data_IF_690308569201
#
_entry.id   IF_690308569201
#
_cell.length_a   1.000
_cell.length_b   1.000
_cell.length_c   1.000
_cell.angle_alpha   90.00
_cell.angle_beta   90.00
_cell.angle_gamma   90.00
#
_symmetry.space_group_name_H-M   'P 1'
#
loop_
_entity.id
_entity.type
_entity.pdbx_description
1 polymer ?
#
# COMPACT_ATOMS: atom_id res chain seq x y z
N UNK A 1 26.41 19.06 -5.33
CA UNK A 1 25.16 18.85 -5.73
C UNK A 1 24.27 18.03 -5.14
N UNK A 2 23.02 18.36 -4.30
CA UNK A 2 22.38 17.46 -3.51
C UNK A 2 21.60 16.76 -4.23
N UNK A 3 21.51 15.43 -4.33
CA UNK A 3 20.86 14.38 -4.54
C UNK A 3 19.31 14.82 -4.89
N UNK A 4 18.37 14.46 -6.06
CA UNK A 4 16.76 14.43 -6.10
C UNK A 4 16.38 13.80 -4.57
N UNK A 5 15.38 14.46 -4.16
CA UNK A 5 14.47 13.13 -3.05
C UNK A 5 14.04 12.27 -3.75
N UNK A 6 14.65 10.63 -3.70
CA UNK A 6 13.88 10.01 -4.46
C UNK A 6 12.61 9.73 -4.13
N UNK A 7 11.91 10.32 -2.75
CA UNK A 7 10.28 9.98 -2.61
C UNK A 7 9.76 10.69 -3.08
N UNK A 8 10.32 12.21 -4.21
CA UNK A 8 9.70 13.01 -5.19
C UNK A 8 9.45 12.54 -6.54
N UNK A 9 8.46 12.11 -7.15
CA UNK A 9 8.47 11.47 -8.08
C UNK A 9 7.89 12.85 -9.45
N UNK A 10 7.39 14.14 -8.98
CA UNK A 10 7.36 14.94 -9.37
C UNK A 10 7.34 16.35 -8.43
N UNK A 11 8.08 17.32 -8.75
CA UNK A 11 8.33 18.64 -8.12
C UNK A 11 6.94 19.12 -7.42
N UNK A 12 5.93 18.85 -8.20
CA UNK A 12 4.67 19.63 -7.74
C UNK A 12 3.81 18.59 -6.98
N UNK A 13 4.45 17.09 -6.76
CA UNK A 13 3.62 16.42 -5.74
C UNK A 13 4.36 16.39 -4.39
N UNK A 14 3.14 15.53 -3.39
CA UNK A 14 4.18 15.26 -2.55
C UNK A 14 5.14 14.27 -2.18
N UNK A 15 6.01 14.15 -1.64
CA UNK A 15 6.69 12.94 -1.12
C UNK A 15 6.05 11.42 -1.02
N UNK A 16 6.61 11.20 -1.70
CA UNK A 16 5.74 9.71 -1.53
C UNK A 16 6.23 8.99 0.02
N UNK A 17 5.38 7.76 0.42
CA UNK A 17 5.93 7.64 2.16
C UNK A 17 7.02 6.50 2.32
N UNK A 18 7.20 5.91 0.70
CA UNK A 18 8.14 5.20 0.26
C UNK A 18 8.77 5.09 -1.09
N UNK A 19 9.60 5.09 -1.61
CA UNK A 19 10.76 5.19 -3.08
C UNK A 19 10.50 3.56 -3.47
N UNK A 20 10.31 3.18 -4.86
CA UNK A 20 10.66 2.75 -5.57
C UNK A 20 11.35 1.23 -5.04
N UNK A 21 12.51 1.40 -4.35
CA UNK A 21 13.59 0.91 -4.02
C UNK A 21 12.93 0.42 -2.88
N UNK A 22 12.41 0.91 -1.89
CA UNK A 22 12.08 0.66 -0.63
C UNK A 22 10.87 -0.88 -0.57
N UNK A 23 10.41 -0.27 -1.66
CA UNK A 23 8.50 -1.17 -1.99
C UNK A 23 9.38 -2.28 -2.21
N UNK A 24 10.26 -2.48 -3.30
CA UNK A 24 11.01 -3.37 -3.92
C UNK A 24 11.89 -4.29 -2.82
N UNK A 25 12.56 -3.63 -2.15
CA UNK A 25 13.38 -4.49 -1.17
C UNK A 25 12.70 -4.74 0.10
N UNK A 26 11.37 -4.43 0.16
CA UNK A 26 10.36 -4.82 1.29
C UNK A 26 9.32 -6.26 0.72
N UNK A 27 9.33 -5.95 -0.64
CA UNK A 27 8.54 -7.26 -1.31
C UNK A 27 9.45 -8.31 -1.31
N UNK A 28 11.03 -8.14 -1.74
CA UNK A 28 11.52 -9.19 -2.04
C UNK A 28 11.61 -9.93 -2.78
N UNK A 29 11.47 -11.46 -2.49
CA UNK A 29 11.19 -12.40 -3.42
C UNK A 29 10.02 -12.87 -3.82
N UNK A 30 9.03 -12.29 -3.02
CA UNK A 30 7.93 -12.59 -2.59
C UNK A 30 7.20 -11.95 -1.86
N UNK A 31 5.91 -11.72 -1.77
CA UNK A 31 5.19 -11.43 -0.20
C UNK A 31 4.06 -11.55 -0.78
N UNK A 32 3.14 -12.03 0.46
CA UNK A 32 1.72 -12.23 0.14
C UNK A 32 1.07 -11.25 1.58
N UNK A 33 -0.38 -10.81 1.23
CA UNK A 33 -0.35 -9.96 1.98
C UNK A 33 -2.28 -10.16 1.93
N UNK A 34 -3.01 -10.20 3.46
CA UNK A 34 -4.10 -10.70 3.58
C UNK A 34 -5.00 -9.33 3.80
N UNK A 35 -5.77 -8.97 3.19
CA UNK A 35 -6.93 -7.87 3.60
C UNK A 35 -8.21 -8.40 4.07
N UNK A 36 -8.64 -7.30 4.74
CA UNK A 36 -10.18 -7.57 5.21
C UNK A 36 -10.77 -6.33 4.82
N UNK A 37 -11.73 -6.15 4.13
CA UNK A 37 -13.06 -5.47 3.37
C UNK A 37 -13.73 -5.12 4.04
N UNK A 38 -14.06 -3.90 4.53
CA UNK A 38 -15.22 -3.87 5.59
C UNK A 38 -15.57 -2.75 4.47
N UNK A 39 -17.81 -2.56 4.87
CA UNK A 39 -18.15 -1.68 4.67
C UNK A 39 -19.42 -0.95 5.79
N UNK A 40 -19.81 -0.28 5.13
CA UNK A 40 -20.98 0.34 6.79
C UNK A 40 -21.74 -0.59 7.46
N UNK A 41 -21.89 -1.46 6.97
CA UNK A 41 -22.86 -2.71 7.50
C UNK A 41 -21.77 -3.86 8.39
N UNK A 42 -20.66 -4.03 8.12
CA UNK A 42 -19.86 -4.51 8.73
C UNK A 42 -18.59 -5.42 7.52
N UNK A 43 -18.07 -6.61 7.54
CA UNK A 43 -17.05 -7.37 6.95
C UNK A 43 -17.68 -7.35 5.90
N UNK A 44 -16.97 -7.54 4.74
CA UNK A 44 -17.69 -7.55 3.25
C UNK A 44 -16.81 -8.89 3.00
N UNK A 45 -15.55 -8.94 3.57
CA UNK A 45 -14.82 -10.22 2.64
C UNK A 45 -13.62 -10.21 2.76
N UNK A 46 -12.43 -11.05 3.03
CA UNK A 46 -11.09 -11.14 2.68
C UNK A 46 -10.68 -11.10 1.61
N UNK A 47 -9.58 -10.47 1.45
CA UNK A 47 -8.76 -10.61 -0.06
C UNK A 47 -7.08 -11.36 0.07
N UNK A 48 -6.77 -11.35 -0.47
CA UNK A 48 -5.33 -11.88 -0.71
C UNK A 48 -4.69 -11.15 -2.24
N UNK A 49 -3.57 -10.36 -1.54
CA UNK A 49 -2.41 -10.09 -2.65
C UNK A 49 -1.23 -10.59 -2.73
N UNK A 50 -0.84 -11.42 -3.62
CA UNK A 50 0.48 -11.92 -3.67
C UNK A 50 1.59 -11.43 -4.67
N UNK A 51 2.83 -11.02 -3.87
CA UNK A 51 3.41 -10.73 -5.56
C UNK A 51 4.67 -11.60 -5.63
N UNK A 52 4.93 -12.34 -6.92
CA UNK A 52 5.49 -12.58 -6.98
C UNK A 52 6.33 -12.72 -8.85
N UNK A 53 7.55 -13.66 -9.28
CA UNK A 53 7.64 -13.24 -10.50
C UNK A 53 8.84 -11.86 -9.95
N UNK A 54 9.33 -11.53 -9.15
CA UNK A 54 10.02 -10.33 -8.91
C UNK A 54 11.18 -10.41 -9.50
N UNK A 55 11.43 -8.61 -10.38
CA UNK A 55 13.08 -8.63 -11.02
C UNK A 55 13.11 -7.27 -10.68
N UNK A 56 14.03 -6.54 -11.03
CA UNK A 56 14.38 -4.61 -11.22
C UNK A 56 13.54 -3.73 -11.51
N UNK A 57 12.56 -4.27 -12.00
CA UNK A 57 11.38 -3.66 -12.76
C UNK A 57 10.26 -3.67 -12.31
N UNK A 58 9.64 -5.13 -11.64
CA UNK A 58 8.41 -4.78 -11.20
C UNK A 58 8.58 -6.00 -10.28
N UNK A 59 7.15 -6.95 -10.05
CA UNK A 59 6.54 -7.96 -9.82
C UNK A 59 5.26 -8.31 -10.97
N UNK A 60 4.66 -9.59 -10.59
CA UNK A 60 3.47 -10.07 -10.52
C UNK A 60 2.61 -9.75 -9.52
N UNK A 61 1.58 -9.45 -9.23
CA UNK A 61 0.49 -9.23 -7.89
C UNK A 61 -0.26 -9.60 -8.80
N UNK A 62 -1.01 -10.88 -8.16
CA UNK A 62 -2.25 -11.64 -7.76
C UNK A 62 -2.93 -11.17 -6.60
N UNK A 63 -4.07 -11.17 -7.77
CA UNK A 63 -5.40 -10.77 -6.50
C UNK A 63 -6.28 -11.91 -6.20
N UNK A 64 -7.08 -12.44 -5.19
CA UNK A 64 -8.57 -12.86 -5.34
C UNK A 64 -8.92 -12.96 -3.66
N UNK A 65 -10.46 -13.29 -3.70
CA UNK A 65 -11.14 -13.15 -2.82
C UNK A 65 -10.48 -14.70 -1.81
N UNK A 66 -10.43 -14.81 -0.67
CA UNK A 66 -10.30 -15.74 -0.15
C UNK A 66 -11.86 -16.60 0.03
N UNK A 67 -12.91 -16.82 -0.18
CA UNK A 67 -13.94 -17.11 -0.74
C UNK A 67 -13.83 -17.66 -1.92
N UNK A 68 -13.14 -17.27 -3.16
CA UNK A 68 -12.99 -17.73 -4.02
C UNK A 68 -11.61 -17.92 -4.76
N UNK A 69 -11.05 -19.02 -4.02
CA UNK A 69 -9.02 -18.65 -4.41
C UNK A 69 -9.22 -18.86 -6.06
N UNK A 70 -9.85 -19.33 -6.87
CA UNK A 70 -9.78 -19.72 -8.01
C UNK A 70 -9.99 -18.66 -8.72
N UNK A 71 -10.75 -17.65 -8.59
CA UNK A 71 -10.85 -15.99 -9.11
C UNK A 71 -9.67 -15.53 -9.34
N UNK A 72 -8.29 -15.90 -9.55
CA UNK A 72 -7.05 -15.02 -9.68
C UNK A 72 -7.35 -14.00 -10.81
N UNK A 73 -6.95 -12.96 -9.94
CA UNK A 73 -6.60 -11.15 -11.40
C UNK A 73 -5.27 -11.05 -11.15
N UNK A 74 -4.61 -11.36 -12.04
CA UNK A 74 -3.32 -11.50 -12.01
C UNK A 74 -2.60 -9.72 -12.62
N UNK A 75 -1.59 -9.32 -12.63
CA UNK A 75 -1.35 -8.19 -13.40
C UNK A 75 0.26 -7.77 -13.45
N UNK A 76 1.06 -7.32 -14.25
CA UNK A 76 2.29 -6.90 -13.77
C UNK A 76 1.99 -5.27 -13.52
N UNK A 77 2.97 -4.82 -12.14
CA UNK A 77 2.96 -3.85 -11.66
C UNK A 77 4.97 -3.55 -11.54
N UNK A 78 4.74 -2.12 -11.96
CA UNK A 78 6.45 -2.13 -11.63
C UNK A 78 6.24 -0.97 -10.63
N UNK A 79 7.68 -1.20 -9.92
CA UNK A 79 7.87 -0.64 -8.31
C UNK A 79 7.35 0.79 -8.79
N UNK A 80 8.12 1.96 -9.54
CA UNK A 80 7.81 3.53 -9.82
C UNK A 80 5.37 3.34 -10.35
N UNK A 81 5.38 2.47 -10.44
CA UNK A 81 3.98 2.24 -10.66
C UNK A 81 3.28 2.62 -9.26
N UNK A 82 3.63 1.50 -8.32
CA UNK A 82 3.49 1.12 -6.96
C UNK A 82 3.81 2.55 -6.05
N UNK A 83 5.14 3.67 -6.52
CA UNK A 83 5.34 4.55 -5.65
C UNK A 83 4.12 5.65 -6.16
N UNK A 84 3.87 5.41 -7.10
CA UNK A 84 3.41 6.76 -8.43
C UNK A 84 1.92 6.35 -7.77
N UNK A 85 1.36 5.51 -6.78
CA UNK A 85 0.11 5.27 -6.48
C UNK A 85 -0.04 6.22 -5.20
N UNK A 86 0.82 6.77 -4.63
CA UNK A 86 0.90 7.79 -3.40
C UNK A 86 1.50 9.38 -3.36
N UNK A 87 1.98 9.30 -4.69
CA UNK A 87 2.16 10.68 -5.09
C UNK A 87 1.10 11.77 -5.46
N UNK A 88 0.73 12.39 -4.46
CA UNK A 88 -0.68 13.12 -3.80
C UNK A 88 -0.41 14.51 -3.75
N UNK A 89 -1.26 15.47 -4.56
CA UNK A 89 -1.19 16.88 -4.84
C UNK A 89 -1.15 17.64 -3.05
N UNK A 90 -0.30 18.57 -2.76
CA UNK A 90 -0.15 19.04 -1.63
C UNK A 90 -1.02 20.03 -1.39
N UNK A 91 -2.38 21.10 -2.57
CA UNK A 91 -3.26 21.62 -2.51
C UNK A 91 -4.77 20.65 -1.76
N UNK A 92 -4.48 19.67 -2.14
CA UNK A 92 -5.37 18.93 -1.44
C UNK A 92 -5.86 17.88 -0.81
N UNK A 93 -4.14 17.51 -0.11
CA UNK A 93 -4.02 16.45 0.90
C UNK A 93 -2.81 17.28 1.85
N UNK A 94 -2.92 16.32 2.94
CA UNK A 94 -2.93 16.36 4.40
C UNK A 94 -2.33 15.66 4.71
N UNK A 95 -0.68 15.95 5.07
CA UNK A 95 -0.07 14.27 5.87
C UNK A 95 0.68 14.72 7.22
N UNK A 96 0.57 13.48 7.78
CA UNK A 96 0.42 13.76 9.60
C UNK A 96 1.37 12.66 9.63
N UNK A 97 2.07 12.15 11.29
CA UNK A 97 2.47 11.18 11.27
C UNK A 97 1.41 10.85 12.57
N UNK A 98 0.60 9.36 12.49
CA UNK A 98 -0.24 8.97 13.85
C UNK A 98 0.56 7.29 13.95
N UNK A 99 -0.14 6.89 15.14
CA UNK A 99 0.27 5.68 15.70
C UNK A 99 -1.46 4.80 15.56
N UNK A 100 -1.06 4.13 15.28
CA UNK A 100 -1.98 3.17 15.29
C UNK A 100 -2.12 1.49 15.51
N UNK A 101 -3.77 1.15 16.07
CA UNK A 101 -3.23 -0.16 16.12
C UNK A 101 -3.90 -0.83 15.07
N UNK A 102 -3.09 -1.62 14.94
CA UNK A 102 -3.87 -2.94 13.64
C UNK A 102 -3.41 -4.15 13.89
N UNK A 103 -4.33 -5.26 13.60
CA UNK A 103 -3.53 -6.73 13.18
C UNK A 103 -2.53 -6.70 13.47
N UNK A 104 -1.71 -5.92 12.55
CA UNK A 104 -0.07 -5.93 12.95
C UNK A 104 0.39 -5.65 13.76
N UNK A 105 -0.01 -5.15 14.53
CA UNK A 105 0.24 -4.55 16.19
C UNK A 105 0.18 -2.85 16.22
N UNK A 106 0.79 -2.32 17.40
CA UNK A 106 0.39 -0.75 17.40
C UNK A 106 1.93 -0.22 15.77
N UNK A 107 1.80 0.42 15.39
CA UNK A 107 2.43 1.10 14.36
C UNK A 107 2.35 2.38 14.25
N UNK A 108 3.58 2.86 13.77
CA UNK A 108 3.50 4.33 13.48
C UNK A 108 3.36 4.55 11.86
N UNK A 109 2.25 5.27 11.28
CA UNK A 109 2.16 5.58 10.26
C UNK A 109 2.37 6.73 9.52
N UNK A 110 2.92 7.31 8.21
CA UNK A 110 1.83 8.12 7.41
C UNK A 110 0.56 8.18 7.33
N UNK A 111 -0.34 9.26 7.79
CA UNK A 111 -1.42 9.34 7.31
C UNK A 111 -1.65 10.51 6.08
N UNK A 112 -2.36 9.98 4.97
CA UNK A 112 -2.38 11.02 4.32
C UNK A 112 -4.28 11.58 4.26
N UNK A 113 -4.44 12.20 4.51
CA UNK A 113 -6.09 12.42 4.24
C UNK A 113 -6.77 13.52 2.88
N UNK A 114 -7.08 12.76 1.45
CA UNK A 114 -6.81 12.99 0.37
C UNK A 114 -8.19 13.56 0.05
N UNK A 115 -8.52 13.95 -1.15
CA UNK A 115 -10.07 14.18 -1.62
C UNK A 115 -10.59 12.30 -2.25
N UNK A 116 -10.26 11.80 -2.62
CA UNK A 116 -10.48 10.14 -2.58
C UNK A 116 -10.32 9.13 -1.63
N UNK A 117 -9.63 9.77 -0.23
CA UNK A 117 -9.97 8.38 0.74
C UNK A 117 -8.50 8.93 1.87
N UNK A 118 -8.80 8.25 2.64
CA UNK A 118 -7.72 8.44 4.06
C UNK A 118 -6.70 7.23 3.83
N UNK A 119 -5.46 7.40 3.84
CA UNK A 119 -4.69 6.01 3.31
C UNK A 119 -3.31 6.05 4.46
N UNK A 120 -3.04 5.18 5.12
CA UNK A 120 -1.96 4.94 6.53
C UNK A 120 -1.23 4.17 5.99
N UNK A 121 0.19 4.98 5.77
CA UNK A 121 1.36 4.00 5.32
C UNK A 121 2.24 3.63 6.65
N UNK A 122 2.45 2.28 6.77
CA UNK A 122 3.35 2.00 8.22
C UNK A 122 4.92 1.82 7.64
N UNK A 123 5.58 2.86 8.73
CA UNK A 123 7.07 2.99 8.30
C UNK A 123 8.03 1.52 8.18
N UNK A 124 7.72 0.60 8.88
CA UNK A 124 7.80 -0.29 9.67
C UNK A 124 7.55 -1.66 7.94
N UNK A 125 6.21 -1.04 7.59
CA UNK A 125 6.12 -2.21 6.24
C UNK A 125 6.30 -1.10 5.02
N UNK A 126 7.04 -0.94 4.07
CA UNK A 126 7.38 -0.43 2.74
C UNK A 126 6.12 -0.99 2.12
N UNK A 127 5.65 0.04 1.09
CA UNK A 127 4.25 -1.06 0.01
C UNK A 127 2.92 -0.36 0.39
N UNK A 128 1.89 -1.26 0.22
CA UNK A 128 0.94 -0.78 -0.01
C UNK A 128 0.54 -0.60 1.66
N UNK A 129 -0.81 0.65 1.74
CA UNK A 129 -1.18 1.28 2.82
C UNK A 129 -1.52 0.38 3.98
N UNK A 130 -1.34 0.34 5.07
CA UNK A 130 -1.66 -0.49 6.38
C UNK A 130 -3.12 -0.78 6.78
N UNK A 131 -3.81 0.35 6.11
CA UNK A 131 -5.41 0.65 6.25
C UNK A 131 -5.72 1.66 5.46
N UNK A 132 -6.39 1.48 4.60
CA UNK A 132 -7.18 2.68 3.90
C UNK A 132 -8.52 2.97 3.91
N UNK A 133 -9.16 4.19 3.83
CA UNK A 133 -10.74 4.27 3.63
C UNK A 133 -11.05 5.38 2.54
N UNK A 134 -12.13 4.96 1.76
CA UNK A 134 -12.84 5.39 0.23
C UNK A 134 -14.19 4.87 0.99
N UNK A 135 -15.21 6.15 0.42
CA UNK A 135 -16.44 5.82 0.01
C UNK A 135 -17.49 5.00 0.82
N UNK A 136 -17.09 4.99 1.84
CA UNK A 136 -17.45 4.49 3.21
C UNK A 136 -16.71 2.94 3.13
N UNK A 137 -15.77 2.66 2.83
CA UNK A 137 -15.00 1.19 3.02
C UNK A 137 -13.75 1.59 3.54
N UNK A 138 -13.55 0.35 4.16
CA UNK A 138 -12.35 0.25 4.77
C UNK A 138 -11.43 -0.96 4.46
N UNK A 139 -10.35 -1.07 4.08
CA UNK A 139 -9.60 -1.99 3.97
C UNK A 139 -8.48 -2.14 5.21
N UNK A 140 -8.44 -3.58 5.63
CA UNK A 140 -6.81 -3.00 6.29
C UNK A 140 -6.29 -4.32 6.51
N UNK A 141 -5.05 -4.52 6.50
CA UNK A 141 -4.02 -5.51 6.37
C UNK A 141 -3.89 -5.95 7.54
N UNK A 142 -4.26 -7.28 7.43
CA UNK A 142 -4.42 -8.99 8.34
C UNK A 142 -3.41 -9.06 8.92
N UNK A 143 -2.43 -9.63 7.72
CA UNK A 143 -0.98 -10.00 7.84
C UNK A 143 -0.22 -9.93 6.58
N UNK A 144 1.82 -9.70 6.85
CA UNK A 144 1.95 -9.64 5.71
C UNK A 144 3.18 -10.99 6.20
N UNK A 145 3.78 -11.67 4.91
CA UNK A 145 4.07 -12.81 4.75
C UNK A 145 5.19 -13.00 3.99
N UNK A 146 6.27 -12.88 4.07
CA UNK A 146 7.55 -12.47 3.46
C UNK A 146 8.49 -13.46 3.00
N UNK A 147 8.53 -14.27 1.37
CA UNK A 147 8.95 -15.41 1.09
C UNK A 147 10.56 -15.20 1.70
#
# INVERSE_FOLDING_TARGET
MTDPDPHLIDPALLPTPFTAAEIRDAIGNGTTIHLLLEGPDGPLGEHVNRYHDVDDEGATLDRWSVEDPKAVVSNRVTWLELQGHSAFDPETTSVSTVSLTTPLGALTCRRYDTVDGVFWFSVDHPGMPVQFESDGLRTTVLSIERD
#
